data_IF_076243949549
#
_entry.id   IF_076243949549
#
_cell.length_a   1.000
_cell.length_b   1.000
_cell.length_c   1.000
_cell.angle_alpha   90.00
_cell.angle_beta   90.00
_cell.angle_gamma   90.00
#
_symmetry.space_group_name_H-M   'P 1'
#
loop_
_entity.id
_entity.type
_entity.pdbx_description
1 polymer ?
#
# COMPACT_ATOMS: atom_id res chain seq x y z
N UNK A 1 -2.05 9.76 7.68
CA UNK A 1 -0.93 9.88 8.10
C UNK A 1 -0.64 11.15 8.41
N UNK A 2 0.39 12.10 9.34
CA UNK A 2 1.09 13.64 8.83
C UNK A 2 2.11 13.28 8.67
N UNK A 3 2.69 14.09 7.83
CA UNK A 3 4.47 14.37 7.20
C UNK A 3 5.14 13.19 8.40
N UNK A 4 5.36 13.79 9.15
CA UNK A 4 6.40 13.27 10.31
C UNK A 4 5.81 11.51 10.16
N UNK A 5 4.85 11.20 10.63
CA UNK A 5 4.19 9.65 10.53
C UNK A 5 4.89 8.77 9.42
N UNK A 6 4.76 9.40 8.50
CA UNK A 6 4.80 8.93 7.05
C UNK A 6 6.49 8.69 6.85
N UNK A 7 7.34 10.03 7.12
CA UNK A 7 8.82 9.69 7.67
C UNK A 7 9.43 8.97 8.59
N UNK A 8 8.44 8.76 10.03
CA UNK A 8 8.93 7.69 10.84
C UNK A 8 8.70 6.01 10.33
N UNK A 9 7.58 6.05 9.41
CA UNK A 9 7.36 4.77 8.75
C UNK A 9 8.39 4.56 7.69
N UNK A 10 9.10 5.18 7.02
CA UNK A 10 10.07 5.03 6.00
C UNK A 10 11.41 4.64 6.73
N UNK A 11 11.70 5.61 7.78
CA UNK A 11 12.92 5.27 8.28
C UNK A 11 12.85 3.53 9.08
N UNK A 12 11.34 3.77 9.86
CA UNK A 12 11.68 2.45 10.35
C UNK A 12 11.71 1.15 8.91
N UNK A 13 11.00 1.48 8.26
CA UNK A 13 10.89 0.28 6.69
C UNK A 13 12.55 0.06 6.37
N UNK A 14 13.12 0.97 6.23
CA UNK A 14 14.75 1.05 5.79
C UNK A 14 15.47 0.62 6.97
N UNK A 15 15.02 0.76 8.35
CA UNK A 15 15.94 -0.14 9.55
C UNK A 15 15.37 -1.69 9.08
N UNK A 16 14.27 -1.97 9.36
CA UNK A 16 13.74 -3.24 9.06
C UNK A 16 14.57 -3.97 7.57
N UNK A 17 15.11 -3.79 6.33
CA UNK A 17 15.79 -4.14 5.68
C UNK A 17 14.99 -3.72 3.98
N UNK A 18 14.09 -3.04 4.44
CA UNK A 18 13.99 -2.39 2.69
C UNK A 18 14.74 -1.59 1.86
N UNK A 19 15.27 -2.30 0.76
CA UNK A 19 15.81 -1.57 0.07
C UNK A 19 14.62 -0.14 -0.39
N UNK A 20 15.80 0.94 -0.56
CA UNK A 20 15.06 2.25 -1.32
C UNK A 20 15.37 2.75 -2.09
N UNK A 21 14.59 3.44 -3.07
CA UNK A 21 14.78 4.24 -4.47
C UNK A 21 14.03 5.24 -4.71
N UNK A 22 14.52 6.59 -5.23
CA UNK A 22 13.91 7.64 -5.74
C UNK A 22 12.94 7.15 -6.76
N UNK A 23 11.58 7.75 -6.51
CA UNK A 23 10.43 7.22 -7.55
C UNK A 23 10.73 8.41 -8.73
N UNK A 24 11.31 9.42 -8.60
CA UNK A 24 10.86 10.66 -9.40
C UNK A 24 12.82 11.12 -9.38
N UNK A 25 13.43 10.49 -10.54
CA UNK A 25 15.14 11.35 -11.02
C UNK A 25 15.40 12.69 -9.95
N UNK A 26 13.93 13.25 -10.54
CA UNK A 26 14.72 14.98 -10.31
C UNK A 26 14.07 15.02 -8.71
N UNK A 27 13.08 13.90 -7.60
CA UNK A 27 13.01 14.44 -6.15
C UNK A 27 14.17 12.89 -5.70
N UNK A 28 14.31 13.83 -4.08
CA UNK A 28 15.09 12.78 -3.25
C UNK A 28 14.16 12.16 -2.61
N UNK A 29 14.99 10.68 -2.09
CA UNK A 29 13.87 9.67 -0.99
C UNK A 29 13.37 10.19 0.25
N UNK A 30 14.43 11.44 0.28
CA UNK A 30 13.68 11.91 1.72
C UNK A 30 12.23 12.54 1.02
N UNK A 31 11.86 12.86 -0.02
CA UNK A 31 10.63 13.51 -0.48
C UNK A 31 9.78 12.56 -1.33
N UNK A 32 9.98 12.12 -1.88
CA UNK A 32 9.12 10.58 -2.74
C UNK A 32 10.33 9.29 -3.10
N UNK A 33 9.60 8.63 -2.27
CA UNK A 33 10.73 6.86 -2.53
C UNK A 33 9.89 5.56 -3.06
N UNK A 34 10.20 4.91 -3.59
CA UNK A 34 9.78 3.50 -3.97
C UNK A 34 10.95 2.58 -2.68
N UNK A 35 10.45 1.81 -2.35
CA UNK A 35 10.86 0.95 -1.23
C UNK A 35 10.25 -0.45 -1.45
N UNK A 36 10.95 -1.37 -1.70
CA UNK A 36 11.20 -2.79 -1.68
C UNK A 36 11.66 -4.22 -0.88
N UNK A 37 10.66 -5.00 -0.29
CA UNK A 37 11.13 -6.40 1.06
C UNK A 37 10.42 -7.64 0.04
N UNK A 38 10.99 -8.37 0.31
CA UNK A 38 10.36 -9.82 0.04
C UNK A 38 9.12 -9.79 -1.76
N UNK A 39 9.58 -9.06 -2.45
CA UNK A 39 8.57 -9.36 -3.09
C UNK A 39 7.91 -8.14 -3.10
N UNK A 40 7.12 -7.45 -1.53
CA UNK A 40 6.14 -6.38 -1.64
C UNK A 40 6.86 -5.21 -2.36
N UNK A 41 6.16 -3.89 -2.40
CA UNK A 41 6.55 -2.95 -2.85
C UNK A 41 5.87 -1.68 -2.10
N UNK A 42 6.24 -0.77 -1.63
CA UNK A 42 6.25 0.76 -0.61
C UNK A 42 6.39 1.92 -1.72
N UNK A 43 5.01 2.44 -1.83
CA UNK A 43 5.37 3.97 -2.40
C UNK A 43 5.60 4.67 -1.01
N UNK A 44 6.06 5.89 -1.16
CA UNK A 44 6.23 6.25 0.07
C UNK A 44 6.48 8.13 -0.81
N UNK A 45 5.11 8.95 -0.03
CA UNK A 45 5.14 10.71 -0.19
C UNK A 45 5.41 11.07 0.85
N UNK A 46 6.31 11.83 1.23
CA UNK A 46 6.92 12.78 2.15
C UNK A 46 7.16 14.18 2.10
N UNK A 47 6.14 14.84 0.83
CA UNK A 47 6.28 15.74 0.76
C UNK A 47 5.57 17.10 1.35
N UNK A 48 6.07 18.25 1.53
CA UNK A 48 5.47 18.90 2.53
C UNK A 48 4.77 20.64 1.91
N UNK A 49 3.76 19.40 1.25
CA UNK A 49 2.64 20.39 0.18
C UNK A 49 1.09 20.13 1.15
N UNK A 50 0.56 21.21 0.01
CA UNK A 50 -1.14 21.11 0.64
C UNK A 50 -1.99 19.62 0.44
N UNK A 51 -1.23 18.87 -0.65
CA UNK A 51 -2.31 18.01 -0.96
C UNK A 51 -2.46 16.84 -0.09
N UNK A 52 -3.17 16.18 -0.35
CA UNK A 52 -3.98 14.92 0.28
C UNK A 52 -2.78 13.53 0.25
N UNK A 53 -2.56 13.50 -0.55
CA UNK A 53 -1.56 12.53 -1.51
C UNK A 53 0.09 12.56 -1.55
N UNK A 54 0.46 13.94 -1.32
CA UNK A 54 1.76 13.88 -0.73
C UNK A 54 2.50 14.02 0.70
N UNK A 55 1.63 13.07 1.63
CA UNK A 55 1.59 12.62 2.71
C UNK A 55 0.87 11.58 3.10
N UNK A 56 1.65 10.17 1.94
CA UNK A 56 1.14 8.85 2.58
C UNK A 56 2.09 7.96 1.90
N UNK A 57 1.34 6.59 2.56
CA UNK A 57 2.20 5.20 2.34
C UNK A 57 1.32 4.36 1.61
N UNK A 58 1.46 3.91 0.69
CA UNK A 58 0.63 3.06 -0.12
C UNK A 58 1.53 1.70 -0.74
N UNK A 59 1.18 0.27 0.03
CA UNK A 59 2.03 -1.10 -0.53
C UNK A 59 1.06 -1.83 -0.62
N UNK A 60 2.02 -2.81 -1.90
CA UNK A 60 1.22 -3.58 -2.27
C UNK A 60 2.57 -4.72 -2.26
N UNK A 61 1.49 -6.09 -2.22
CA UNK A 61 1.71 -7.39 -2.09
C UNK A 61 2.45 -7.95 -3.42
N UNK A 62 2.77 -8.80 -3.01
CA UNK A 62 4.15 -9.57 -4.06
C UNK A 62 2.82 -10.28 -5.07
N UNK A 63 1.65 -10.44 -4.79
CA UNK A 63 0.52 -10.47 -5.91
C UNK A 63 -0.40 -9.17 -6.69
N UNK A 64 0.60 -8.25 -6.25
CA UNK A 64 0.12 -6.39 -6.76
C UNK A 64 -1.32 -6.26 -6.34
N UNK A 65 -1.43 -6.87 -4.90
CA UNK A 65 -2.66 -6.16 -4.63
C UNK A 65 -2.20 -5.29 -3.25
N UNK A 66 -2.85 -4.13 -3.18
CA UNK A 66 -2.79 -3.16 -1.84
C UNK A 66 -2.62 -4.12 -0.77
N UNK A 67 -2.30 -3.67 0.43
CA UNK A 67 -2.15 -4.00 1.74
C UNK A 67 -2.58 -2.95 2.48
N UNK A 68 -3.35 -3.26 3.82
CA UNK A 68 -3.56 -1.99 4.10
C UNK A 68 -2.51 -1.64 5.41
N UNK A 69 -1.84 -0.54 5.30
CA UNK A 69 -0.33 0.25 6.20
C UNK A 69 -1.12 0.72 7.20
N UNK A 70 -0.58 0.44 8.33
CA UNK A 70 -0.56 1.13 10.16
C UNK A 70 0.06 2.33 9.96
N UNK A 71 -0.23 2.77 10.83
CA UNK A 71 -0.20 4.19 10.98
C UNK A 71 1.70 3.96 12.03
N UNK A 72 1.75 3.27 12.19
CA UNK A 72 3.34 2.81 12.83
C UNK A 72 3.33 1.65 11.73
N UNK A 73 4.89 1.84 11.55
CA UNK A 73 5.65 0.55 11.06
C UNK A 73 5.57 -0.87 11.85
N UNK A 74 4.94 -1.65 10.86
CA UNK A 74 5.17 -3.25 11.69
C UNK A 74 4.99 -4.41 10.73
N UNK A 75 5.83 -4.97 10.46
CA UNK A 75 6.11 -6.00 9.45
C UNK A 75 5.13 -6.98 9.13
N UNK A 76 4.84 -7.80 10.45
CA UNK A 76 4.46 -8.82 10.54
C UNK A 76 2.32 -7.97 10.36
N UNK A 77 2.41 -7.05 10.73
CA UNK A 77 1.18 -6.74 10.10
C UNK A 77 1.09 -6.37 8.88
N UNK A 78 1.66 -5.93 7.65
CA UNK A 78 1.94 -5.68 6.55
C UNK A 78 1.49 -7.01 5.67
N UNK A 79 2.73 -8.05 6.52
CA UNK A 79 2.54 -9.55 5.98
C UNK A 79 1.53 -9.97 6.05
N UNK A 80 0.98 -9.96 7.00
CA UNK A 80 -0.91 -10.47 7.30
C UNK A 80 -1.84 -9.84 6.44
N UNK A 81 -1.44 -8.45 6.10
CA UNK A 81 -2.19 -7.89 5.12
C UNK A 81 -2.78 -8.54 4.20
N UNK A 82 -1.29 -9.64 3.82
CA UNK A 82 -2.10 -10.74 2.51
C UNK A 82 -3.22 -11.49 2.30
N UNK A 83 -3.74 -11.85 3.73
CA UNK A 83 -4.96 -12.69 4.04
C UNK A 83 -6.46 -11.46 4.24
N UNK A 84 -6.19 -10.50 4.25
CA UNK A 84 -7.73 -9.37 5.38
C UNK A 84 -7.81 -8.84 3.85
N UNK A 85 -9.25 -9.40 3.95
CA UNK A 85 -10.13 -8.06 2.75
C UNK A 85 -10.10 -6.81 3.56
N UNK A 86 -10.58 -5.85 2.27
CA UNK A 86 -10.22 -4.74 2.44
C UNK A 86 -12.28 -4.07 2.77
N UNK A 87 -12.93 -5.12 2.56
CA UNK A 87 -14.45 -4.42 2.41
C UNK A 87 -15.29 -5.38 3.79
N UNK A 88 -14.32 -6.35 4.47
CA UNK A 88 -15.53 -7.49 5.57
C UNK A 88 -13.73 -7.56 6.67
N UNK A 89 -14.61 -8.07 7.46
CA UNK A 89 -13.31 -8.39 9.07
C UNK A 89 -13.02 -9.94 8.12
N UNK A 90 -12.98 -10.94 7.43
CA UNK A 90 -12.82 -12.18 6.76
C UNK A 90 -11.16 -12.12 6.60
N UNK A 91 -10.95 -13.20 7.23
CA UNK A 91 -9.30 -13.08 7.54
C UNK A 91 -9.17 -14.35 6.48
N UNK A 92 -8.47 -14.44 5.48
CA UNK A 92 -8.40 -16.10 4.79
C UNK A 92 -7.79 -15.76 3.48
N UNK A 93 -8.13 -16.21 2.28
CA UNK A 93 -7.87 -16.46 1.06
C UNK A 93 -8.41 -15.37 0.07
N UNK A 94 -7.46 -13.95 -0.43
CA UNK A 94 -8.05 -12.98 -1.31
C UNK A 94 -7.85 -13.34 -2.50
N UNK A 95 -8.89 -12.31 -3.57
CA UNK A 95 -8.46 -11.95 -4.74
C UNK A 95 -8.65 -10.39 -4.61
N UNK A 96 -7.94 -10.58 -6.57
CA UNK A 96 -7.82 -8.31 -6.67
C UNK A 96 -9.26 -8.23 -7.35
N UNK A 97 -9.85 -6.89 -6.99
CA UNK A 97 -10.80 -5.80 -7.45
C UNK A 97 -10.51 -4.53 -7.89
N UNK A 98 -11.26 -4.68 -9.00
CA UNK A 98 -10.66 -2.91 -9.80
C UNK A 98 -9.25 -2.87 -10.01
N UNK A 99 -9.04 -2.56 -9.73
CA UNK A 99 -7.24 -1.70 -10.20
C UNK A 99 -6.18 -2.50 -8.71
N UNK A 100 -6.23 -2.51 -7.34
CA UNK A 100 -5.33 -3.28 -6.91
C UNK A 100 -6.01 -3.49 -5.72
N UNK A 101 -7.50 -3.56 -5.14
CA UNK A 101 -8.04 -3.44 -4.43
C UNK A 101 -7.49 -5.60 -3.79
N UNK A 102 -7.49 -5.67 -2.66
CA UNK A 102 -7.57 -7.06 -2.00
C UNK A 102 -8.51 -6.99 -1.35
N UNK A 103 -9.32 -8.37 -2.06
CA UNK A 103 -11.03 -8.98 -1.22
C UNK A 103 -11.12 -10.45 -1.09
N UNK A 104 -11.82 -10.40 0.16
CA UNK A 104 -12.20 -11.90 -0.37
C UNK A 104 -13.49 -12.40 -1.24
N UNK A 105 -13.21 -13.65 -1.75
CA UNK A 105 -14.13 -14.36 -3.08
C UNK A 105 -15.35 -13.80 -3.07
N UNK A 106 -16.39 -13.63 -1.85
CA UNK A 106 -17.58 -13.05 -1.54
C UNK A 106 -17.73 -11.72 -1.91
N UNK A 107 -16.72 -10.56 -0.96
CA UNK A 107 -16.61 -9.32 -1.55
C UNK A 107 -16.82 -8.95 -3.05
N UNK A 108 -16.09 -9.85 -4.01
CA UNK A 108 -15.37 -9.97 -4.92
C UNK A 108 -17.23 -9.77 -5.97
N UNK A 109 -17.42 -10.79 -5.14
CA UNK A 109 -19.22 -11.21 -6.59
C UNK A 109 -19.72 -10.21 -5.77
N UNK A 110 -19.80 -9.51 -4.72
CA UNK A 110 -20.68 -8.25 -4.04
C UNK A 110 -20.23 -7.08 -4.82
N UNK A 111 -19.32 -6.73 -5.09
CA UNK A 111 -18.78 -5.27 -5.66
C UNK A 111 -18.50 -5.86 -7.41
N UNK A 112 -18.24 -6.41 -7.41
CA UNK A 112 -17.23 -6.89 -8.86
C UNK A 112 -18.72 -5.71 -9.83
N UNK A 113 -19.63 -5.67 -10.01
CA UNK A 113 -20.48 -5.11 -10.95
C UNK A 113 -20.42 -3.23 -10.92
N UNK A 114 -20.27 -2.76 -9.70
CA UNK A 114 -19.87 -1.41 -8.95
C UNK A 114 -18.93 -0.74 -9.75
N UNK A 115 -17.54 -1.97 -9.87
CA UNK A 115 -16.40 -1.52 -10.14
C UNK A 115 -16.24 -1.61 -12.12
N UNK A 116 -17.10 -2.41 -12.18
CA UNK A 116 -16.54 -2.95 -13.49
C UNK A 116 -17.03 -1.51 -14.40
N UNK A 117 -17.85 -0.64 -13.89
CA UNK A 117 -17.79 0.56 -14.94
C UNK A 117 -17.12 1.91 -14.82
N UNK A 118 -15.90 1.93 -13.67
CA UNK A 118 -15.03 2.68 -13.58
C UNK A 118 -13.81 2.78 -14.07
N UNK A 119 -13.60 1.81 -15.19
CA UNK A 119 -12.18 2.02 -16.26
C UNK A 119 -10.66 1.49 -15.40
N UNK A 120 -10.89 1.36 -14.37
CA UNK A 120 -10.15 0.71 -13.39
C UNK A 120 -10.02 -1.13 -13.35
N UNK A 121 -11.10 -1.61 -13.50
CA UNK A 121 -11.27 -3.34 -14.12
C UNK A 121 -10.43 -3.57 -15.18
N UNK A 122 -9.86 -4.07 -14.85
CA UNK A 122 -8.91 -4.88 -15.95
C UNK A 122 -9.83 -6.41 -16.46
#
# INVERSE_FOLDING_TARGET
MNLAEVKAWRDAAVADGWDIEPIYETESVETAARLGKEGFTAVVYARNRANRYDQSVCVWGPDRLSVKVPTVYDWDYIKSGLEHCEKCPTIGPTVGLAFANRVCPACRAKYEAQYAGSGWAY
#
